data_IF_285768546291
#
_entry.id   IF_285768546291
#
_cell.length_a   1.000
_cell.length_b   1.000
_cell.length_c   1.000
_cell.angle_alpha   90.00
_cell.angle_beta   90.00
_cell.angle_gamma   90.00
#
_symmetry.space_group_name_H-M   'P 1'
#
loop_
_entity.id
_entity.type
_entity.pdbx_description
1 polymer ?
#
# COMPACT_ATOMS: atom_id res chain seq x y z
N UNK A 1 -1.55 0.73 -6.45
CA UNK A 1 -1.60 0.47 -4.76
C UNK A 1 -0.55 1.22 -4.23
N UNK A 2 -0.38 2.33 -3.86
CA UNK A 2 0.57 3.12 -2.91
C UNK A 2 0.18 3.59 -1.67
N UNK A 3 1.01 2.45 -0.66
CA UNK A 3 0.53 3.10 0.59
C UNK A 3 1.81 3.70 1.14
N UNK A 4 2.69 4.02 0.61
CA UNK A 4 4.34 4.36 1.00
C UNK A 4 4.81 3.42 2.16
N UNK A 5 4.67 2.15 2.21
CA UNK A 5 4.91 1.37 2.89
C UNK A 5 5.37 0.16 2.88
N UNK A 6 5.82 -1.24 3.54
CA UNK A 6 6.17 -1.81 3.65
C UNK A 6 4.83 -2.75 4.23
N UNK A 7 3.64 -2.46 3.96
CA UNK A 7 2.19 -2.33 4.70
C UNK A 7 2.17 -3.70 5.66
N UNK A 8 1.85 -4.79 4.93
CA UNK A 8 1.56 -5.73 5.75
C UNK A 8 2.80 -6.32 7.36
N UNK A 9 4.10 -5.95 6.41
CA UNK A 9 5.28 -6.32 7.32
C UNK A 9 4.33 -5.27 8.98
N UNK A 10 4.76 -3.77 8.36
CA UNK A 10 3.96 -2.84 9.00
C UNK A 10 3.34 -3.30 10.07
N UNK A 11 2.24 -3.70 9.69
CA UNK A 11 1.27 -3.61 10.45
C UNK A 11 1.29 -4.64 11.17
N UNK A 12 2.42 -6.15 10.98
CA UNK A 12 2.70 -7.08 11.82
C UNK A 12 3.49 -7.27 12.55
N UNK A 13 4.25 -5.56 12.37
CA UNK A 13 5.34 -5.91 13.31
C UNK A 13 4.29 -4.80 14.83
N UNK A 14 3.52 -4.45 14.37
CA UNK A 14 3.00 -3.50 15.35
C UNK A 14 2.02 -3.88 15.81
N UNK A 15 1.10 -4.92 15.55
CA UNK A 15 0.72 -5.75 16.30
C UNK A 15 0.71 -6.72 17.11
N UNK A 16 2.44 -7.12 17.10
CA UNK A 16 3.32 -8.11 17.73
C UNK A 16 4.16 -7.59 18.36
N UNK A 17 4.86 -6.58 18.06
CA UNK A 17 6.22 -5.62 18.84
C UNK A 17 5.92 -4.64 19.11
N UNK A 18 4.86 -3.92 18.88
CA UNK A 18 4.49 -2.39 18.94
C UNK A 18 5.57 -1.29 18.01
N UNK A 19 5.90 -1.90 17.03
CA UNK A 19 7.17 -1.02 16.14
C UNK A 19 6.53 -1.25 14.87
N UNK A 20 7.23 -0.11 14.11
CA UNK A 20 6.94 -0.16 12.59
C UNK A 20 8.60 0.24 11.51
N UNK A 21 9.57 -0.35 12.23
CA UNK A 21 11.12 -0.24 12.22
C UNK A 21 11.36 -0.60 11.00
N UNK A 22 11.41 0.47 10.01
CA UNK A 22 12.13 0.95 8.38
C UNK A 22 10.68 0.35 7.55
N UNK A 23 9.95 0.22 8.34
CA UNK A 23 8.46 -0.18 7.23
C UNK A 23 7.25 0.24 7.05
N UNK A 24 7.53 1.95 7.70
CA UNK A 24 6.77 3.15 7.12
C UNK A 24 7.27 4.11 6.37
N UNK A 25 7.32 4.59 5.17
CA UNK A 25 8.29 5.45 4.77
C UNK A 25 8.10 7.12 5.43
N UNK A 26 8.67 7.42 5.81
CA UNK A 26 8.81 8.42 6.08
C UNK A 26 9.85 9.91 5.64
N UNK A 27 9.61 11.04 5.42
CA UNK A 27 10.58 12.19 5.37
C UNK A 27 10.16 13.39 6.27
N UNK A 28 11.19 13.99 6.88
CA UNK A 28 10.73 15.21 7.45
C UNK A 28 9.42 14.75 8.71
N UNK A 29 9.21 13.76 9.12
CA UNK A 29 8.12 13.47 10.12
C UNK A 29 6.55 13.59 8.85
N UNK A 30 6.78 13.41 7.73
CA UNK A 30 5.24 13.36 6.71
C UNK A 30 5.73 12.29 6.20
N UNK A 31 4.90 11.63 5.80
CA UNK A 31 4.56 10.25 4.82
C UNK A 31 5.11 10.31 3.46
N UNK A 32 5.84 10.01 3.12
CA UNK A 32 6.74 9.64 2.04
C UNK A 32 6.86 8.46 0.83
N UNK A 33 6.65 9.11 -0.49
CA UNK A 33 6.27 7.99 -1.20
C UNK A 33 7.24 8.81 -2.56
N UNK A 34 7.79 7.99 -3.24
CA UNK A 34 7.87 8.36 -4.68
C UNK A 34 6.58 8.73 -5.41
N UNK A 35 6.94 10.11 -6.58
CA UNK A 35 5.69 9.77 -7.83
C UNK A 35 5.47 8.91 -8.63
N UNK A 36 5.21 7.85 -8.59
CA UNK A 36 5.31 6.60 -9.66
C UNK A 36 4.72 7.50 -10.91
N UNK A 37 3.80 8.01 -11.15
CA UNK A 37 3.17 8.69 -12.20
C UNK A 37 4.05 9.89 -13.10
N UNK A 38 4.91 10.23 -12.08
CA UNK A 38 5.81 11.13 -12.86
C UNK A 38 7.03 10.31 -13.38
N UNK A 39 7.67 9.54 -12.57
CA UNK A 39 8.98 7.97 -13.06
C UNK A 39 8.09 8.14 -14.31
N UNK A 40 6.53 7.12 -14.75
CA UNK A 40 6.60 6.67 -15.84
C UNK A 40 6.59 7.44 -16.93
N UNK A 41 5.96 8.84 -16.60
CA UNK A 41 6.40 10.00 -18.05
C UNK A 41 7.94 10.58 -18.33
N UNK A 42 8.78 9.94 -17.21
CA UNK A 42 10.27 10.16 -17.27
C UNK A 42 10.41 8.97 -18.56
N UNK A 43 9.69 7.61 -18.35
CA UNK A 43 10.17 6.57 -19.57
C UNK A 43 9.86 6.76 -20.40
N UNK A 44 8.52 7.58 -20.73
CA UNK A 44 7.74 7.65 -21.92
C UNK A 44 6.66 6.93 -21.83
N UNK A 45 5.67 6.86 -20.95
CA UNK A 45 4.78 6.23 -20.29
C UNK A 45 4.28 7.09 -19.75
N UNK A 46 2.51 6.90 -20.20
CA UNK A 46 1.58 7.73 -19.53
C UNK A 46 0.88 7.19 -17.87
N UNK A 47 1.66 8.80 -17.19
CA UNK A 47 1.04 8.59 -15.67
C UNK A 47 0.27 9.23 -15.00
N UNK A 48 -0.50 8.34 -14.58
CA UNK A 48 -1.97 9.00 -14.29
C UNK A 48 -1.64 8.65 -12.32
N UNK A 49 -1.84 9.97 -11.66
CA UNK A 49 -2.10 10.08 -10.11
C UNK A 49 -3.56 10.41 -9.57
N UNK A 50 -4.12 9.71 -9.03
CA UNK A 50 -5.16 9.58 -8.13
C UNK A 50 -5.18 9.39 -6.63
N UNK A 51 -6.11 10.86 -6.47
CA UNK A 51 -6.11 11.59 -4.75
C UNK A 51 -7.49 10.71 -3.97
N UNK A 52 -8.24 10.69 -5.08
CA UNK A 52 -9.94 9.99 -4.62
C UNK A 52 -10.44 8.80 -5.26
N UNK A 53 -11.06 7.84 -4.43
CA UNK A 53 -11.68 6.24 -5.36
C UNK A 53 -12.94 6.33 -6.77
N UNK A 54 -13.35 7.91 -6.44
CA UNK A 54 -14.28 8.70 -7.41
C UNK A 54 -13.43 8.11 -9.24
N UNK A 55 -11.89 8.85 -8.49
CA UNK A 55 -10.94 9.11 -9.70
C UNK A 55 -10.48 7.88 -10.17
N UNK A 56 -10.84 6.86 -9.83
CA UNK A 56 -10.37 5.52 -10.13
C UNK A 56 -11.22 4.76 -11.68
N UNK A 57 -12.18 4.96 -11.27
CA UNK A 57 -12.86 4.19 -12.40
C UNK A 57 -12.47 5.21 -13.92
N UNK A 58 -13.12 6.46 -14.00
CA UNK A 58 -13.18 6.85 -15.24
C UNK A 58 -11.22 7.25 -15.48
N UNK A 59 -10.03 7.09 -14.56
CA UNK A 59 -8.56 6.64 -15.18
C UNK A 59 -8.60 5.35 -15.88
N UNK A 60 -8.72 4.43 -14.82
CA UNK A 60 -8.47 2.98 -15.99
C UNK A 60 -9.60 2.74 -17.05
N UNK A 61 -10.72 3.62 -17.23
CA UNK A 61 -11.55 3.32 -18.80
C UNK A 61 -10.54 3.84 -19.63
N UNK A 62 -10.09 5.13 -19.29
CA UNK A 62 -9.03 6.34 -19.80
C UNK A 62 -7.86 5.69 -20.08
N UNK A 63 -7.01 4.60 -19.42
CA UNK A 63 -6.23 3.64 -19.65
C UNK A 63 -6.17 2.49 -20.53
N UNK A 64 -7.17 2.02 -20.08
CA UNK A 64 -7.47 0.77 -21.31
C UNK A 64 -8.11 1.35 -22.38
N UNK A 65 -9.13 1.95 -22.64
CA UNK A 65 -8.98 2.99 -23.87
C UNK A 65 -8.01 3.34 -24.67
N UNK A 66 -7.02 3.65 -23.97
CA UNK A 66 -5.58 3.95 -25.03
C UNK A 66 -4.76 3.11 -25.70
N UNK A 67 -5.04 1.79 -25.04
CA UNK A 67 -4.34 0.32 -25.85
C UNK A 67 -2.93 0.57 -25.55
N UNK A 68 -2.28 1.34 -24.77
CA UNK A 68 -1.11 1.45 -24.21
C UNK A 68 -0.58 1.38 -23.38
N UNK A 69 0.96 0.95 -22.56
CA UNK A 69 1.28 1.05 -21.48
C UNK A 69 0.95 2.61 -20.07
N UNK A 70 -0.02 1.87 -18.94
CA UNK A 70 -0.31 3.07 -18.55
C UNK A 70 -0.27 2.70 -16.99
N UNK A 71 0.69 3.74 -15.93
CA UNK A 71 0.71 3.66 -14.77
C UNK A 71 -0.28 4.40 -14.34
N UNK A 72 -1.12 3.68 -13.37
CA UNK A 72 -2.39 4.32 -12.32
C UNK A 72 -1.44 4.36 -11.23
N UNK A 73 -1.10 5.64 -10.22
CA UNK A 73 -0.45 5.51 -8.92
C UNK A 73 -1.90 5.92 -8.33
N UNK A 74 -2.08 5.14 -7.27
CA UNK A 74 -3.06 4.85 -6.42
C UNK A 74 -2.91 4.98 -5.06
N UNK A 75 -3.38 6.02 -4.28
CA UNK A 75 -2.78 6.35 -3.44
C UNK A 75 -3.95 5.63 -2.18
N UNK A 76 -3.37 4.66 -1.15
CA UNK A 76 -4.21 3.84 -0.48
C UNK A 76 -3.10 3.93 1.41
N UNK A 77 -4.65 3.71 2.12
CA UNK A 77 -4.19 3.76 3.63
C UNK A 77 -3.76 2.06 3.90
N UNK A 78 -3.19 2.03 4.85
CA UNK A 78 -2.58 0.47 4.86
C UNK A 78 -3.49 0.06 5.72
N UNK A 79 -4.60 -0.94 5.57
CA UNK A 79 -5.32 -1.54 5.92
C UNK A 79 -5.31 -3.18 6.58
N UNK A 80 -4.91 -3.59 7.40
CA UNK A 80 -5.07 -4.73 7.45
C UNK A 80 -5.71 -6.29 6.92
N UNK A 81 -5.07 -6.69 5.98
CA UNK A 81 -5.83 -7.71 5.00
C UNK A 81 -6.13 -9.30 5.83
N UNK A 82 -7.44 -9.35 5.76
CA UNK A 82 -7.82 -10.73 6.87
C UNK A 82 -6.21 -12.32 6.53
N UNK A 83 -5.92 -12.87 7.83
CA UNK A 83 -5.14 -13.92 7.31
C UNK A 83 -6.17 -14.92 7.76
N UNK A 84 -7.16 -15.52 6.74
CA UNK A 84 -7.80 -16.35 7.33
C UNK A 84 -7.20 -17.71 6.53
N UNK A 85 -6.75 -18.80 7.35
CA UNK A 85 -6.39 -20.03 7.17
C UNK A 85 -5.62 -20.96 8.16
N UNK A 86 -5.37 -22.37 8.18
CA UNK A 86 -4.55 -23.23 8.87
C UNK A 86 -3.17 -22.65 9.54
N UNK A 87 -2.71 -22.02 8.40
CA UNK A 87 -1.48 -21.03 8.53
C UNK A 87 -1.23 -20.23 8.61
N UNK A 88 -2.22 -19.83 9.67
CA UNK A 88 -1.99 -18.02 10.06
C UNK A 88 -0.60 -17.13 10.97
N UNK A 89 -0.38 -16.71 10.53
CA UNK A 89 0.59 -15.22 10.75
C UNK A 89 0.42 -15.20 12.04
N UNK A 90 -0.47 -14.82 12.78
CA UNK A 90 -0.54 -13.94 13.86
C UNK A 90 -0.50 -15.31 14.74
N UNK A 91 -1.13 -16.25 15.13
CA UNK A 91 -0.97 -17.54 15.48
C UNK A 91 0.26 -18.36 15.31
N UNK A 92 1.03 -17.70 14.38
CA UNK A 92 2.68 -18.10 14.55
C UNK A 92 3.59 -17.78 15.04
N UNK A 93 3.20 -16.28 14.91
CA UNK A 93 4.14 -14.93 15.58
C UNK A 93 3.98 -14.92 17.18
N UNK A 94 2.72 -15.33 18.10
CA UNK A 94 2.18 -15.24 18.99
C UNK A 94 1.39 -16.79 19.35
N UNK A 95 1.87 -17.63 19.20
CA UNK A 95 1.29 -18.82 19.75
C UNK A 95 0.73 -18.54 21.18
N UNK A 96 -1.20 -19.09 21.01
CA UNK A 96 -2.12 -18.95 22.45
C UNK A 96 -2.42 -17.65 22.27
N UNK A 97 -1.91 -16.82 21.69
CA UNK A 97 -2.72 -15.14 22.21
C UNK A 97 -3.25 -14.54 20.56
N UNK A 98 -4.30 -14.23 21.33
CA UNK A 98 -5.46 -13.30 20.26
C UNK A 98 -4.94 -12.52 20.00
N UNK A 99 -4.39 -12.20 19.27
CA UNK A 99 -3.55 -10.71 18.09
C UNK A 99 -4.33 -10.42 16.96
N UNK A 100 -4.86 -9.46 16.52
CA UNK A 100 -5.33 -9.39 15.25
C UNK A 100 -4.23 -8.28 14.36
N UNK A 101 -3.94 -8.56 13.16
CA UNK A 101 -3.32 -7.37 11.92
C UNK A 101 -3.92 -5.84 12.42
N UNK A 102 -3.32 -5.33 12.45
CA UNK A 102 -3.29 -3.68 12.42
C UNK A 102 -3.09 -2.88 11.93
N UNK A 103 -3.94 -1.91 11.14
CA UNK A 103 -3.38 -0.77 10.40
C UNK A 103 -2.25 0.40 11.18
N UNK A 104 -1.52 0.55 9.73
CA UNK A 104 -0.55 1.35 10.48
C UNK A 104 -0.79 2.91 9.36
N UNK A 105 -0.74 4.21 9.73
CA UNK A 105 -1.27 5.35 8.92
C UNK A 105 -2.42 5.40 8.44
#
# INVERSE_FOLDING_TARGET
MNNGAFGTIAGLEKAHYDTTFGTIFERDGKPYSPDYAAIARAYGIEGIKITSAEEFKPALERAVASNKPVVIDVAMINNPVPTAGHWNIMDIYSPGKKVHHVSTN
#
